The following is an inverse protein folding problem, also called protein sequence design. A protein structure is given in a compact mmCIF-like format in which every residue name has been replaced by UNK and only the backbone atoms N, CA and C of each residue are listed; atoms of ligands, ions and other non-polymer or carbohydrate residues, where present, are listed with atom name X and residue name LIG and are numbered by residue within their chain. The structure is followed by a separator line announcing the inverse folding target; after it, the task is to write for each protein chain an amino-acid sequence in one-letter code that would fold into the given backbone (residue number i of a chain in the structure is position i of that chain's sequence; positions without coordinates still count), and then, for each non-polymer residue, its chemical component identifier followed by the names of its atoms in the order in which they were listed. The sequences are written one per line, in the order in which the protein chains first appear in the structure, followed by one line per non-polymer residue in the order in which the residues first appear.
data_IF_347148415290
#
_entry.id   IF_347148415290
#
_cell.length_a   1.000
_cell.length_b   1.000
_cell.length_c   1.000
_cell.angle_alpha   90.00
_cell.angle_beta   90.00
_cell.angle_gamma   90.00
#
_symmetry.space_group_name_H-M   'P 1'
#
loop_
_entity.id
_entity.type
_entity.pdbx_description
1 polymer ?
#
# COMPACT_ATOMS: atom_id res chain seq x y z
N UNK A 1 -20.78 2.91 -17.75
CA UNK A 1 -19.25 2.76 -17.69
C UNK A 1 -19.08 3.70 -15.76
N UNK A 2 -19.19 3.27 -14.73
CA UNK A 2 -18.96 3.60 -13.60
C UNK A 2 -17.45 4.24 -13.56
N UNK A 3 -17.42 5.35 -13.95
CA UNK A 3 -16.18 6.31 -12.68
C UNK A 3 -16.03 6.03 -12.00
N UNK A 4 -14.99 5.16 -11.01
CA UNK A 4 -14.96 4.97 -9.99
C UNK A 4 -13.72 6.59 -9.30
N UNK A 5 -14.68 7.41 -8.43
CA UNK A 5 -14.06 8.50 -8.36
C UNK A 5 -13.13 8.12 -7.09
N UNK A 6 -11.75 7.84 -7.61
CA UNK A 6 -10.50 7.10 -6.47
C UNK A 6 -10.06 8.31 -5.54
N UNK A 7 -10.60 9.90 -5.45
CA UNK A 7 -10.69 10.42 -4.49
C UNK A 7 -11.36 10.30 -3.02
N UNK A 8 -12.49 9.80 -3.66
CA UNK A 8 -13.32 9.20 -2.83
C UNK A 8 -13.24 8.40 -2.05
N UNK A 9 -12.27 7.38 -2.90
CA UNK A 9 -11.95 6.44 -2.46
C UNK A 9 -10.89 6.21 -1.43
N UNK A 10 -9.92 7.11 -1.83
CA UNK A 10 -8.43 7.73 -1.05
C UNK A 10 -9.39 8.41 0.20
N UNK A 11 -9.90 9.31 0.16
CA UNK A 11 -10.59 10.02 1.30
C UNK A 11 -11.16 8.51 2.45
N UNK A 12 -12.35 7.99 1.94
CA UNK A 12 -12.66 6.83 2.81
C UNK A 12 -11.81 6.15 3.38
N UNK A 13 -10.50 5.63 2.78
CA UNK A 13 -9.46 4.85 3.42
C UNK A 13 -8.37 5.44 4.76
N UNK A 14 -8.94 7.06 4.07
CA UNK A 14 -7.87 7.73 5.21
C UNK A 14 -8.37 7.91 6.47
N UNK A 15 -10.33 8.19 6.01
CA UNK A 15 -10.82 8.18 7.11
C UNK A 15 -11.10 7.11 8.14
N UNK A 16 -10.58 5.95 7.62
CA UNK A 16 -11.30 4.28 7.84
C UNK A 16 -9.81 4.68 8.84
N UNK A 17 -8.64 4.96 8.87
CA UNK A 17 -7.60 4.43 9.41
C UNK A 17 -7.08 5.95 10.29
N UNK A 18 -8.37 6.75 10.51
CA UNK A 18 -8.42 7.94 11.64
C UNK A 18 -9.07 7.66 12.67
N UNK A 19 -10.28 6.51 12.56
CA UNK A 19 -10.93 6.06 13.21
C UNK A 19 -10.12 5.11 14.68
N UNK A 20 -9.52 4.53 14.35
CA UNK A 20 -8.45 4.14 15.40
C UNK A 20 -7.65 4.68 16.57
N UNK A 21 -7.96 5.68 16.13
CA UNK A 21 -7.03 6.20 17.89
C UNK A 21 -8.41 6.31 18.90
N UNK A 22 -8.12 5.18 19.81
CA UNK A 22 -8.97 5.05 21.23
C UNK A 22 -8.87 5.86 21.61
N UNK A 23 -10.06 6.83 22.21
CA UNK A 23 -10.16 7.94 22.89
C UNK A 23 -9.89 7.13 24.72
N UNK A 24 -8.81 7.64 25.45
CA UNK A 24 -8.72 7.10 26.53
C UNK A 24 -8.91 7.98 27.20
N UNK A 25 -10.90 7.55 27.68
CA UNK A 25 -11.29 8.44 28.36
C UNK A 25 -11.71 7.76 29.64
N UNK A 26 -11.13 8.11 31.01
CA UNK A 26 -11.23 7.55 32.41
C UNK A 26 -11.97 6.58 32.32
N UNK A 27 -11.99 5.43 32.69
CA UNK A 27 -12.72 4.33 33.41
C UNK A 27 -11.76 4.13 35.08
N UNK A 28 -12.70 3.92 35.95
CA UNK A 28 -12.29 3.53 37.28
C UNK A 28 -11.49 2.46 36.90
N UNK A 29 -11.15 2.15 38.22
CA UNK A 29 -10.04 0.71 38.14
C UNK A 29 -10.86 -0.15 38.74
N UNK A 30 -11.70 -1.33 37.90
CA UNK A 30 -11.97 -2.18 37.80
C UNK A 30 -11.11 -3.49 37.26
N UNK A 31 -10.70 -4.15 38.15
CA UNK A 31 -10.24 -5.52 38.32
C UNK A 31 -10.18 -5.89 36.78
N UNK A 32 -8.89 -5.22 36.31
CA UNK A 32 -8.81 -6.38 34.76
C UNK A 32 -8.40 -7.37 34.87
N UNK A 33 -9.34 -8.36 34.05
CA UNK A 33 -8.55 -9.20 33.96
C UNK A 33 -7.77 -9.56 32.79
N UNK A 34 -6.54 -9.42 33.59
CA UNK A 34 -5.11 -9.59 32.64
C UNK A 34 -5.38 -11.11 31.91
N UNK A 35 -5.80 -10.65 30.77
CA UNK A 35 -5.54 -11.59 29.33
C UNK A 35 -3.81 -11.59 29.46
N UNK A 36 -3.41 -12.67 29.34
CA UNK A 36 -1.91 -12.57 29.21
C UNK A 36 -1.71 -12.99 27.86
N UNK A 37 -1.15 -11.50 26.96
CA UNK A 37 -1.20 -11.47 25.87
C UNK A 37 0.11 -12.44 25.35
N UNK A 38 -0.51 -13.77 24.48
CA UNK A 38 0.45 -14.80 24.32
C UNK A 38 0.77 -14.46 22.77
N UNK A 39 2.18 -13.99 23.09
CA UNK A 39 2.94 -13.22 21.86
C UNK A 39 3.30 -14.70 21.28
N UNK A 40 3.35 -14.47 19.51
CA UNK A 40 3.93 -15.84 18.92
C UNK A 40 5.80 -15.67 18.71
N UNK A 41 5.69 -16.74 19.10
CA UNK A 41 7.04 -17.34 18.93
C UNK A 41 7.57 -16.21 18.00
N UNK A 42 9.00 -16.18 17.72
CA UNK A 42 9.89 -15.44 16.89
C UNK A 42 9.95 -16.05 15.36
N UNK A 43 9.73 -18.14 15.27
CA UNK A 43 9.99 -18.74 14.13
C UNK A 43 8.40 -18.41 13.62
N UNK A 44 7.50 -18.37 14.48
CA UNK A 44 6.01 -18.13 13.83
C UNK A 44 5.84 -16.88 13.66
N UNK A 45 6.32 -15.51 14.01
CA UNK A 45 6.67 -14.65 13.54
C UNK A 45 7.30 -14.53 12.10
N UNK A 46 8.53 -14.53 12.15
CA UNK A 46 9.37 -15.01 10.96
C UNK A 46 8.43 -15.47 9.18
N UNK A 47 7.50 -16.53 10.11
CA UNK A 47 6.76 -17.29 8.79
C UNK A 47 5.58 -16.32 8.42
N UNK A 48 4.83 -15.73 9.57
CA UNK A 48 3.63 -14.45 8.68
C UNK A 48 4.55 -13.66 8.68
N UNK A 49 5.51 -13.03 8.51
CA UNK A 49 5.83 -11.98 7.92
C UNK A 49 6.42 -12.16 6.62
N UNK A 50 6.87 -13.49 6.56
CA UNK A 50 7.28 -13.88 4.76
C UNK A 50 5.88 -14.28 4.29
N UNK A 51 4.68 -14.59 5.04
CA UNK A 51 3.35 -15.11 4.14
C UNK A 51 2.49 -13.38 3.92
N UNK A 52 3.02 -12.47 4.68
CA UNK A 52 2.47 -10.97 4.29
C UNK A 52 2.66 -9.75 5.08
N UNK A 53 2.98 -9.04 4.10
CA UNK A 53 4.06 -8.02 5.67
C UNK A 53 3.04 -7.33 6.67
N UNK A 54 3.69 -7.45 7.60
CA UNK A 54 3.46 -6.88 8.90
C UNK A 54 2.80 -7.97 9.64
N UNK A 55 1.92 -9.10 9.23
CA UNK A 55 1.71 -9.82 10.44
C UNK A 55 2.13 -10.12 11.35
N UNK A 56 3.84 -10.65 11.14
CA UNK A 56 4.69 -10.64 11.73
C UNK A 56 4.49 -9.85 13.18
N UNK A 57 4.92 -8.71 12.62
CA UNK A 57 4.72 -7.63 13.94
C UNK A 57 2.92 -7.67 14.75
N UNK A 58 2.26 -8.01 14.04
CA UNK A 58 1.18 -7.98 14.51
C UNK A 58 0.97 -9.48 15.63
N UNK A 59 1.76 -10.13 15.38
CA UNK A 59 1.82 -11.25 16.17
C UNK A 59 2.51 -11.31 17.41
N UNK A 60 3.82 -10.23 17.45
CA UNK A 60 4.41 -9.84 17.87
C UNK A 60 4.16 -9.09 18.93
N UNK A 61 3.18 -8.22 19.03
CA UNK A 61 2.67 -6.95 19.77
C UNK A 61 2.76 -5.76 19.15
N UNK A 62 3.34 -6.15 18.27
CA UNK A 62 3.50 -4.17 17.70
C UNK A 62 2.64 -3.82 16.34
N UNK A 63 1.02 -3.42 17.01
CA UNK A 63 0.48 -3.05 16.49
C UNK A 63 0.47 -2.20 15.34
N UNK A 64 0.98 -0.63 15.73
CA UNK A 64 0.82 0.27 15.05
C UNK A 64 1.70 -0.02 13.92
N UNK A 65 2.98 -0.60 13.57
CA UNK A 65 3.88 -1.21 13.22
C UNK A 65 3.40 -2.11 11.93
N UNK A 66 2.61 -3.18 12.43
CA UNK A 66 1.84 -4.35 11.71
C UNK A 66 0.99 -3.82 11.42
N UNK A 67 -0.09 -2.87 11.58
CA UNK A 67 -0.96 -2.23 10.91
C UNK A 67 -0.92 -1.46 9.85
N UNK A 68 0.40 -0.75 10.03
CA UNK A 68 0.89 0.20 8.72
C UNK A 68 1.30 -0.47 7.98
N UNK A 69 2.21 -1.52 7.53
CA UNK A 69 2.54 -2.12 6.73
C UNK A 69 1.52 -3.26 5.98
N UNK A 70 0.71 -3.74 6.91
CA UNK A 70 -0.99 -4.47 6.13
C UNK A 70 -1.43 -3.43 5.29
N UNK A 71 -1.48 -2.24 6.06
CA UNK A 71 -2.18 -1.61 5.18
C UNK A 71 -1.86 -0.61 4.02
N UNK A 72 -0.63 -0.48 3.93
CA UNK A 72 0.29 -0.22 3.11
C UNK A 72 0.55 -1.22 2.14
N UNK A 73 0.71 -2.53 2.19
CA UNK A 73 0.32 -3.91 1.11
C UNK A 73 -0.74 -3.84 0.48
N UNK A 74 -1.99 -3.51 1.46
CA UNK A 74 -3.39 -3.83 0.61
C UNK A 74 -3.63 -2.80 -0.84
N UNK A 75 -3.27 -1.46 0.28
CA UNK A 75 -3.52 -0.61 -0.75
C UNK A 75 -2.34 -0.49 -2.19
N UNK A 76 -0.99 -0.72 -2.10
CA UNK A 76 -0.23 -1.02 -2.72
C UNK A 76 -0.71 -1.68 -3.75
N UNK A 77 -1.36 -3.33 -3.71
CA UNK A 77 -1.49 -4.10 -4.64
C UNK A 77 -3.32 -3.91 -4.97
N UNK A 78 -4.12 -3.55 -4.53
CA UNK A 78 -5.24 -3.03 -4.95
C UNK A 78 -5.16 -1.75 -5.77
N UNK A 79 -4.20 -0.99 -5.73
CA UNK A 79 -4.22 0.13 -6.86
C UNK A 79 -3.15 -0.33 -8.25
N UNK A 80 -2.60 -1.31 -8.03
CA UNK A 80 -1.66 -2.30 -8.84
C UNK A 80 -2.49 -3.08 -9.11
N UNK A 81 -3.32 -3.87 -8.68
CA UNK A 81 -4.31 -4.60 -9.20
C UNK A 81 -5.38 -3.45 -10.83
N UNK A 82 -5.79 -2.94 -9.94
CA UNK A 82 -7.24 -2.18 -10.65
C UNK A 82 -6.38 -1.28 -11.72
N UNK A 83 -5.37 -0.81 -11.55
CA UNK A 83 -4.66 -0.45 -13.06
C UNK A 83 -3.86 -1.18 -13.91
N UNK A 84 -3.50 -2.45 -13.13
CA UNK A 84 -3.81 -3.46 -14.25
C UNK A 84 -4.35 -4.07 -15.21
N UNK A 85 -5.52 -4.18 -14.89
CA UNK A 85 -6.40 -3.85 -15.49
C UNK A 85 -7.75 -3.21 -16.11
N UNK A 86 -7.43 -1.99 -15.90
CA UNK A 86 -7.88 -0.70 -16.45
C UNK A 86 -6.81 -0.73 -18.15
N UNK A 87 -5.36 -0.74 -17.81
CA UNK A 87 -4.42 -0.75 -19.26
C UNK A 87 -4.39 -2.20 -19.35
N UNK A 88 -5.41 -3.16 -19.00
CA UNK A 88 -5.49 -4.58 -20.50
C UNK A 88 -6.99 -3.92 -21.53
N UNK A 89 -7.91 -3.42 -20.53
CA UNK A 89 -9.18 -2.86 -21.27
C UNK A 89 -8.51 -1.75 -22.26
N UNK A 90 -8.09 -0.79 -21.57
CA UNK A 90 -7.40 0.27 -22.61
C UNK A 90 -6.96 -0.26 -23.88
N UNK A 91 -5.54 -1.11 -23.75
CA UNK A 91 -4.90 -1.74 -24.62
C UNK A 91 -5.77 -2.53 -25.33
N UNK A 92 -6.99 -3.13 -25.03
CA UNK A 92 -7.70 -4.03 -26.11
C UNK A 92 -8.70 -2.72 -26.89
N UNK A 93 -9.61 -1.74 -26.37
CA UNK A 93 -9.87 -0.50 -27.07
C UNK A 93 -9.01 0.10 -28.07
N UNK A 94 -7.57 0.53 -27.68
CA UNK A 94 -6.95 1.10 -28.40
C UNK A 94 -6.46 0.45 -30.11
N UNK A 95 -6.56 -1.35 -29.96
CA UNK A 95 -6.56 -1.95 -30.90
C UNK A 95 -7.98 -1.91 -32.06
N UNK A 96 -9.41 -1.78 -31.08
CA UNK A 96 -10.34 -1.69 -32.02
C UNK A 96 -10.35 -0.69 -33.06
N UNK A 97 -10.53 0.56 -31.76
CA UNK A 97 -10.67 2.51 -32.29
C UNK A 97 -9.43 2.39 -33.33
N UNK A 98 -8.40 1.91 -33.53
CA UNK A 98 -7.23 1.90 -34.46
C UNK A 98 -7.63 1.27 -35.83
N UNK A 99 -8.12 0.10 -36.07
CA UNK A 99 -8.75 -0.50 -36.83
C UNK A 99 -10.20 0.20 -37.28
N UNK A 100 -10.80 1.05 -36.22
CA UNK A 100 -11.62 1.72 -37.27
C UNK A 100 -11.32 2.78 -37.60
N UNK A 101 -10.33 3.16 -36.94
CA UNK A 101 -9.65 4.54 -37.92
C UNK A 101 -9.18 4.06 -38.86
N UNK A 102 -8.24 3.01 -39.26
CA UNK A 102 -7.64 2.67 -40.78
C UNK A 102 -9.30 2.51 -41.57
N UNK A 103 -10.22 2.25 -40.88
CA UNK A 103 -11.19 1.94 -41.79
C UNK A 103 -11.61 3.09 -42.61
N UNK A 104 -11.73 4.33 -41.89
CA UNK A 104 -12.93 5.22 -41.79
C UNK A 104 -11.66 5.96 -42.74
N UNK A 105 -10.40 6.20 -42.72
CA UNK A 105 -9.34 6.66 -43.28
C UNK A 105 -9.29 6.34 -44.97
N UNK A 106 -9.49 4.67 -45.03
CA UNK A 106 -9.44 4.34 -46.52
C UNK A 106 -10.69 4.46 -47.32
N UNK A 107 -11.90 4.83 -46.64
CA UNK A 107 -13.36 4.74 -47.29
C UNK A 107 -14.36 5.09 -46.73
N UNK A 108 -14.08 6.07 -45.49
CA UNK A 108 -15.21 6.88 -44.79
C UNK A 108 -15.35 8.51 -45.14
N UNK A 109 -15.39 8.73 -44.14
CA UNK A 109 -15.63 10.48 -43.95
C UNK A 109 -14.50 10.86 -43.44
N UNK A 110 -14.05 11.93 -43.65
CA UNK A 110 -12.93 12.77 -42.75
C UNK A 110 -13.18 13.37 -41.28
N UNK A 111 -14.52 13.56 -41.39
CA UNK A 111 -15.28 13.62 -39.85
C UNK A 111 -15.01 12.60 -39.17
N UNK A 112 -15.74 11.29 -39.54
CA UNK A 112 -15.16 10.52 -38.88
C UNK A 112 -14.42 9.51 -38.35
N UNK A 113 -13.51 10.31 -39.01
CA UNK A 113 -11.54 9.30 -39.50
C UNK A 113 -10.55 10.98 -38.08
N UNK A 114 -11.22 11.76 -38.17
CA UNK A 114 -10.85 12.68 -37.23
C UNK A 114 -11.36 12.53 -35.66
N UNK A 115 -12.45 12.21 -35.50
CA UNK A 115 -13.22 11.67 -34.25
C UNK A 115 -12.71 10.75 -33.81
N UNK A 116 -12.69 9.60 -34.51
CA UNK A 116 -11.59 7.62 -34.21
C UNK A 116 -10.32 8.42 -33.79
N UNK A 117 -9.31 9.35 -34.48
CA UNK A 117 -8.40 10.01 -34.14
C UNK A 117 -8.12 10.40 -32.83
N UNK A 118 -8.83 11.55 -32.26
CA UNK A 118 -9.33 11.94 -31.22
C UNK A 118 -9.68 10.98 -30.06
N UNK A 119 -10.32 10.48 -30.16
CA UNK A 119 -10.84 9.00 -29.27
C UNK A 119 -9.31 8.04 -28.97
N UNK A 120 -9.10 8.18 -30.42
CA UNK A 120 -7.77 6.93 -30.02
C UNK A 120 -6.77 7.57 -29.12
N UNK A 121 -6.39 8.86 -29.42
CA UNK A 121 -5.36 9.63 -28.27
C UNK A 121 -5.61 9.87 -27.10
N UNK A 122 -7.26 10.02 -26.76
CA UNK A 122 -7.53 10.12 -25.48
C UNK A 122 -7.39 8.50 -24.50
N UNK A 123 -7.81 7.57 -25.50
CA UNK A 123 -7.06 5.93 -24.79
C UNK A 123 -5.90 5.51 -24.77
N UNK A 124 -4.71 5.98 -25.62
CA UNK A 124 -3.24 6.15 -25.39
C UNK A 124 -3.45 7.34 -24.18
N UNK A 125 -3.73 8.05 -23.77
CA UNK A 125 -3.00 9.16 -22.59
C UNK A 125 -3.50 8.11 -21.41
N UNK A 126 -5.19 7.54 -20.88
CA UNK A 126 -5.47 7.05 -20.52
C UNK A 126 -5.14 5.48 -20.11
N UNK A 127 -4.07 4.95 -20.99
CA UNK A 127 -3.53 3.68 -20.95
C UNK A 127 -1.97 4.22 -20.00
N UNK A 128 -1.25 5.22 -20.76
CA UNK A 128 -0.17 6.02 -20.11
C UNK A 128 -0.01 5.70 -18.99
N UNK A 129 -1.16 6.92 -18.44
CA UNK A 129 -1.18 6.63 -16.60
C UNK A 129 -1.93 5.54 -15.80
N UNK A 130 -2.42 4.68 -16.41
CA UNK A 130 -2.62 3.46 -15.99
C UNK A 130 -1.44 2.67 -15.74
N UNK A 131 -0.32 2.16 -16.85
CA UNK A 131 0.82 2.15 -16.82
C UNK A 131 1.61 2.59 -15.79
N UNK A 132 1.80 3.60 -15.97
CA UNK A 132 2.57 4.16 -14.87
C UNK A 132 2.09 4.04 -13.15
N UNK A 133 0.62 4.04 -13.02
CA UNK A 133 0.16 3.78 -11.73
C UNK A 133 0.32 2.30 -11.57
N UNK A 134 0.47 1.69 -12.55
CA UNK A 134 0.72 0.14 -12.05
C UNK A 134 2.41 -0.27 -12.05
N UNK A 135 2.89 0.23 -12.41
CA UNK A 135 4.33 0.54 -12.30
C UNK A 135 5.13 0.85 -11.17
N UNK A 136 4.28 2.02 -10.31
CA UNK A 136 4.71 2.87 -9.08
C UNK A 136 4.19 1.84 -8.30
N UNK A 137 2.78 1.50 -8.28
CA UNK A 137 2.14 0.87 -6.72
C UNK A 137 3.19 -0.52 -6.96
N UNK A 138 3.63 -1.15 -7.91
CA UNK A 138 4.17 -2.25 -7.79
C UNK A 138 5.58 -2.65 -7.31
N UNK A 139 6.41 -1.35 -7.42
CA UNK A 139 7.64 -1.13 -7.07
C UNK A 139 7.58 -0.87 -5.49
N UNK A 140 6.25 0.32 -5.34
CA UNK A 140 5.91 0.20 -3.82
C UNK A 140 5.21 -0.73 -3.18
N UNK A 141 4.81 -1.96 -3.35
CA UNK A 141 4.24 -2.88 -3.29
C UNK A 141 5.66 -3.77 -2.59
N UNK A 142 6.48 -4.19 -3.67
CA UNK A 142 7.86 -4.97 -3.40
C UNK A 142 8.27 -4.33 -2.56
N UNK A 143 8.68 -2.83 -2.46
CA UNK A 143 9.29 -1.98 -1.09
C UNK A 143 8.96 -2.29 0.17
N UNK A 144 7.83 -2.40 0.32
CA UNK A 144 6.79 -2.34 1.43
C UNK A 144 7.55 -4.16 1.98
N UNK A 145 7.14 -5.30 0.88
CA UNK A 145 7.36 -5.98 1.25
C UNK A 145 9.03 -6.30 1.85
N UNK A 146 9.92 -6.01 1.07
CA UNK A 146 11.53 -5.95 1.38
C UNK A 146 11.81 -5.49 2.20
N UNK A 147 11.21 -4.52 2.49
CA UNK A 147 11.60 -3.51 3.89
C UNK A 147 10.79 -4.52 5.20
N UNK A 148 9.50 -5.27 5.07
CA UNK A 148 9.09 -5.93 5.85
C UNK A 148 10.17 -7.69 6.17
N UNK A 149 10.78 -7.98 5.53
CA UNK A 149 11.42 -8.66 5.50
C UNK A 149 12.95 -8.57 5.85
N UNK A 150 13.28 -7.52 5.43
CA UNK A 150 14.64 -6.27 5.67
C UNK A 150 14.61 -6.25 7.83
N UNK A 151 13.41 -6.01 7.97
CA UNK A 151 12.87 -5.74 9.34
C UNK A 151 12.96 -6.92 10.45
N UNK A 152 11.79 -7.85 9.48
CA UNK A 152 11.52 -8.67 10.05
C UNK A 152 12.89 -9.69 10.83
N UNK A 153 14.12 -10.08 9.42
CA UNK A 153 15.04 -10.94 9.56
C UNK A 153 16.03 -10.29 10.20
N UNK A 154 16.35 -8.73 9.99
CA UNK A 154 17.94 -8.06 9.90
C UNK A 154 17.87 -7.37 11.54
N UNK A 155 16.68 -6.73 11.35
CA UNK A 155 16.29 -5.58 12.57
C UNK A 155 16.18 -5.48 13.63
N UNK A 156 15.79 -7.02 13.89
CA UNK A 156 14.75 -7.15 15.39
C UNK A 156 13.46 -6.56 15.64
N UNK A 157 13.14 -6.35 14.38
CA UNK A 157 11.17 -5.97 14.36
C UNK A 157 10.32 -6.89 14.84
N UNK A 158 10.90 -7.74 15.44
CA UNK A 158 9.65 -9.27 15.67
C UNK A 158 9.66 -9.50 17.17
N UNK A 159 11.09 -8.77 17.91
CA UNK A 159 11.11 -9.13 19.28
C UNK A 159 10.10 -8.40 20.24
N UNK A 160 9.61 -9.41 21.13
CA UNK A 160 8.28 -8.88 21.88
C UNK A 160 8.72 -7.45 22.40
N UNK A 161 7.90 -6.50 22.73
CA UNK A 161 8.04 -5.38 23.38
C UNK A 161 7.93 -5.34 24.90
N UNK A 162 9.70 -4.98 25.18
CA UNK A 162 10.02 -5.45 26.94
C UNK A 162 11.13 -6.37 26.84
N UNK A 163 11.63 -7.29 25.82
CA UNK A 163 12.74 -7.45 25.78
C UNK A 163 13.87 -6.71 25.41
N UNK A 164 15.09 -6.68 25.91
CA UNK A 164 16.07 -6.07 25.76
C UNK A 164 16.53 -5.14 24.36
N UNK A 165 16.97 -3.92 24.00
CA UNK A 165 16.73 -3.64 23.06
C UNK A 165 17.67 -2.45 22.77
N UNK A 166 18.62 -3.18 21.87
CA UNK A 166 19.22 -1.92 20.50
C UNK A 166 18.06 -1.44 19.54
N UNK A 167 17.95 0.02 19.86
CA UNK A 167 17.39 0.44 18.42
C UNK A 167 17.72 1.85 18.38
N UNK A 168 17.75 1.68 17.42
CA UNK A 168 18.10 3.61 16.46
C UNK A 168 17.10 4.30 16.45
N UNK A 169 16.84 5.51 17.26
CA UNK A 169 15.89 6.43 17.63
C UNK A 169 15.70 7.48 16.81
N UNK A 170 15.72 8.39 15.99
CA UNK A 170 15.89 9.77 15.11
C UNK A 170 16.01 10.73 16.44
N UNK A 171 16.93 11.40 16.53
CA UNK A 171 16.76 12.09 17.68
C UNK A 171 16.66 13.79 16.97
N UNK A 172 15.82 14.65 17.33
CA UNK A 172 15.47 15.94 16.90
C UNK A 172 15.57 16.53 17.68
N UNK A 173 16.79 17.46 17.97
CA UNK A 173 17.29 18.56 19.13
C UNK A 173 17.40 20.01 17.98
N UNK A 174 17.09 21.16 18.63
CA UNK A 174 17.18 22.92 17.32
C UNK A 174 18.32 22.65 16.90
N UNK A 175 19.65 22.02 17.69
CA UNK A 175 20.55 22.31 17.39
C UNK A 175 21.48 21.14 16.16
N UNK A 176 21.01 19.77 16.82
CA UNK A 176 21.08 18.46 15.89
C UNK A 176 20.54 17.67 15.93
N UNK A 177 20.38 17.09 14.57
CA UNK A 177 19.88 15.79 13.96
C UNK A 177 20.38 15.10 13.82
N UNK A 178 20.29 13.70 14.50
CA UNK A 178 20.62 12.48 14.22
C UNK A 178 20.09 11.54 14.38
N UNK A 179 20.98 10.04 14.44
CA UNK A 179 20.18 8.97 14.77
C UNK A 179 20.83 8.30 16.13
N UNK A 180 20.02 7.99 17.64
CA UNK A 180 20.79 7.54 18.72
C UNK A 180 21.00 5.79 18.46
N UNK A 181 21.50 5.48 18.95
CA UNK A 181 22.04 4.28 19.32
C UNK A 181 21.19 3.82 20.83
N UNK A 182 19.89 3.46 21.38
CA UNK A 182 19.30 3.36 22.44
C UNK A 182 19.48 1.73 22.92
N UNK A 183 20.22 1.56 24.04
CA UNK A 183 19.92 -0.34 24.68
C UNK A 183 19.29 0.22 25.88
N UNK A 184 18.40 -0.56 26.07
CA UNK A 184 17.29 -1.00 27.16
C UNK A 184 17.94 -2.14 27.41
N UNK A 185 18.36 -2.04 28.20
CA UNK A 185 18.68 -3.51 29.50
C UNK A 185 17.44 -4.26 30.53
#
# INVERSE_FOLDING_TARGET
MVSIDYRRLLLLVLAGTLMIADPALGQAPEERFQVREQYASRKQAVALAVAFPGLGHLATGHRGKGTALVAAEILGLVVWLTSHADYKTQSEQIDVEKALYLSLREGGTYEGAEESWRRLNQLREDADGSHLRRRLFGVVAIGVYGYNLVDALLLGGLEPPGGGRVGLVPTASPERTGLALVTRF
#
